data_IF_149761959478
#
_entry.id   IF_149761959478
#
_cell.length_a   1.000
_cell.length_b   1.000
_cell.length_c   1.000
_cell.angle_alpha   90.00
_cell.angle_beta   90.00
_cell.angle_gamma   90.00
#
_symmetry.space_group_name_H-M   'P 1'
#
loop_
_entity.id
_entity.type
_entity.pdbx_description
1 polymer ?
#
# COMPACT_ATOMS: atom_id res chain seq x y z
N UNK A 1 -14.68 -10.63 13.79
CA UNK A 1 -13.55 -11.31 13.53
C UNK A 1 -13.32 -10.72 11.37
N UNK A 2 -12.81 -11.03 10.97
CA UNK A 2 -12.64 -10.58 9.46
C UNK A 2 -12.91 -11.62 9.00
N UNK A 3 -14.36 -11.95 8.89
CA UNK A 3 -14.83 -13.27 8.82
C UNK A 3 -14.25 -14.41 7.54
N UNK A 4 -13.18 -14.69 7.87
CA UNK A 4 -12.58 -15.74 6.46
C UNK A 4 -11.31 -16.67 6.65
N UNK A 5 -11.90 -17.31 8.08
CA UNK A 5 -10.48 -17.95 8.32
C UNK A 5 -9.97 -18.84 7.32
N UNK A 6 -10.43 -19.27 6.98
CA UNK A 6 -10.35 -20.39 5.28
C UNK A 6 -9.49 -19.52 4.58
N UNK A 7 -9.76 -18.55 3.64
CA UNK A 7 -9.22 -17.61 2.80
C UNK A 7 -7.79 -17.12 3.45
N UNK A 8 -7.58 -16.82 4.87
CA UNK A 8 -6.58 -16.53 5.57
C UNK A 8 -5.54 -17.08 5.59
N UNK A 9 -6.24 -18.47 5.73
CA UNK A 9 -5.01 -19.83 5.72
C UNK A 9 -4.61 -20.26 4.79
N UNK A 10 -5.45 -20.53 3.79
CA UNK A 10 -4.76 -20.44 2.30
C UNK A 10 -3.89 -19.84 1.87
N UNK A 11 -3.94 -18.22 2.39
CA UNK A 11 -3.30 -17.37 1.09
C UNK A 11 -1.57 -16.83 2.20
N UNK A 12 -2.07 -17.17 3.59
CA UNK A 12 -0.96 -16.86 4.49
C UNK A 12 -0.37 -17.70 5.41
N UNK A 13 -0.80 -19.31 5.27
CA UNK A 13 -0.57 -20.04 6.28
C UNK A 13 -1.61 -20.40 7.57
N UNK A 14 -1.86 -21.57 7.68
CA UNK A 14 -2.68 -21.54 8.51
C UNK A 14 -2.05 -20.99 10.12
N UNK A 15 -0.90 -21.21 10.17
CA UNK A 15 0.04 -20.95 11.71
C UNK A 15 -0.42 -19.76 11.94
N UNK A 16 -0.70 -18.56 11.06
CA UNK A 16 -0.43 -17.11 10.96
C UNK A 16 -1.89 -16.69 11.24
N UNK A 17 -3.22 -17.49 10.25
CA UNK A 17 -4.34 -17.05 10.04
C UNK A 17 -5.11 -16.66 11.09
N UNK A 18 -4.85 -17.18 12.47
CA UNK A 18 -5.41 -16.56 13.84
C UNK A 18 -5.06 -15.21 14.53
N UNK A 19 -3.46 -14.95 13.92
CA UNK A 19 -3.17 -13.45 14.56
C UNK A 19 -3.37 -12.73 13.04
N UNK A 20 -3.50 -13.03 11.81
CA UNK A 20 -4.08 -11.86 10.83
C UNK A 20 -5.47 -11.86 11.43
N UNK A 21 -6.26 -12.63 11.69
CA UNK A 21 -7.77 -12.63 11.91
C UNK A 21 -8.22 -11.37 13.12
N UNK A 22 -7.00 -11.79 14.05
CA UNK A 22 -6.93 -10.88 15.10
C UNK A 22 -6.50 -9.63 15.29
N UNK A 23 -8.15 -8.49 14.81
CA UNK A 23 -7.97 -7.48 14.67
C UNK A 23 -6.81 -6.54 16.42
N UNK A 24 -6.72 -7.16 17.10
CA UNK A 24 -6.23 -6.06 18.41
C UNK A 24 -4.17 -6.29 17.85
N UNK A 25 -3.90 -7.47 17.19
CA UNK A 25 -2.48 -8.12 17.11
C UNK A 25 -1.76 -7.15 16.33
N UNK A 26 -0.67 -6.50 16.20
CA UNK A 26 0.03 -6.11 15.20
C UNK A 26 0.34 -7.21 14.80
N UNK A 27 0.70 -8.58 14.85
CA UNK A 27 1.64 -9.11 13.98
C UNK A 27 1.13 -9.70 12.67
N UNK A 28 2.34 -10.02 11.84
CA UNK A 28 1.81 -10.18 10.59
C UNK A 28 0.91 -9.11 9.61
N UNK A 29 0.31 -7.98 10.48
CA UNK A 29 -0.48 -7.27 9.68
C UNK A 29 0.45 -6.27 8.65
N UNK A 30 1.84 -6.12 8.81
CA UNK A 30 2.32 -6.15 7.88
C UNK A 30 2.53 -6.50 6.64
N UNK A 31 2.57 -7.73 6.75
CA UNK A 31 2.59 -8.57 5.49
C UNK A 31 1.50 -8.59 4.89
N UNK A 32 0.16 -8.20 5.72
CA UNK A 32 -1.00 -8.53 4.64
C UNK A 32 -1.02 -6.97 3.86
N UNK A 33 -0.43 -6.28 4.46
CA UNK A 33 -1.07 -4.34 3.91
C UNK A 33 0.08 -4.40 2.83
N UNK A 34 0.96 -5.04 3.10
CA UNK A 34 2.15 -5.31 1.71
C UNK A 34 1.49 -5.92 0.38
N UNK A 35 0.87 -7.26 0.72
CA UNK A 35 0.53 -8.17 -0.46
C UNK A 35 -0.72 -7.46 -0.94
N UNK A 36 -1.83 -6.97 -0.28
CA UNK A 36 -2.70 -5.95 -0.58
C UNK A 36 -2.51 -4.62 -1.45
N UNK A 37 -1.46 -4.01 -1.05
CA UNK A 37 -0.82 -3.09 -1.62
C UNK A 37 -0.40 -3.14 -2.84
N UNK A 38 0.46 -3.91 -2.76
CA UNK A 38 1.04 -3.81 -4.30
C UNK A 38 0.05 -4.92 -4.93
N UNK A 39 -1.27 -5.61 -5.02
CA UNK A 39 -2.03 -6.39 -5.86
C UNK A 39 -2.79 -4.94 -6.17
N UNK A 40 -3.29 -4.13 -5.28
CA UNK A 40 -4.14 -2.60 -5.60
C UNK A 40 -3.54 -1.72 -6.81
N UNK A 41 -2.10 -1.95 -6.67
CA UNK A 41 -1.04 -1.29 -7.72
C UNK A 41 -1.66 -1.66 -8.74
N UNK A 42 -1.80 -3.56 -8.79
CA UNK A 42 -1.88 -3.83 -10.29
C UNK A 42 -3.62 -3.16 -10.63
N UNK A 43 -4.30 -3.71 -9.59
CA UNK A 43 -6.01 -3.36 -9.59
C UNK A 43 -6.15 -1.67 -10.51
N UNK A 44 -5.78 -1.05 -9.84
CA UNK A 44 -5.63 0.58 -9.84
C UNK A 44 -4.93 0.41 -11.25
N UNK A 45 -3.75 -0.10 -11.94
CA UNK A 45 -3.32 -0.02 -13.35
C UNK A 45 -4.06 -0.30 -14.14
N UNK A 46 -4.82 -1.62 -13.97
CA UNK A 46 -5.77 -2.02 -15.12
C UNK A 46 -7.25 -1.27 -15.25
N UNK A 47 -7.77 -0.49 -13.80
CA UNK A 47 -8.43 -0.06 -13.50
C UNK A 47 -9.47 -0.46 -13.62
N UNK A 48 -9.29 -1.17 -12.70
CA UNK A 48 -10.04 -2.07 -12.70
C UNK A 48 -10.76 -2.05 -11.27
N UNK A 49 -12.81 -1.96 -10.60
CA UNK A 49 -13.22 -1.75 -9.37
C UNK A 49 -12.42 -2.24 -8.40
N UNK A 50 -12.56 -1.47 -7.04
CA UNK A 50 -11.40 -2.22 -6.10
C UNK A 50 -12.86 -3.26 -5.44
N UNK A 51 -14.22 -2.83 -5.34
CA UNK A 51 -14.79 -4.16 -4.76
C UNK A 51 -14.39 -5.32 -5.12
N UNK A 52 -14.06 -5.61 -6.18
CA UNK A 52 -14.48 -7.10 -6.42
C UNK A 52 -12.45 -7.77 -5.52
N UNK A 53 -12.05 -7.06 -5.46
CA UNK A 53 -10.63 -7.05 -4.62
C UNK A 53 -10.21 -6.33 -3.23
N UNK A 54 -11.79 -5.78 -2.82
CA UNK A 54 -11.37 -5.50 -1.16
C UNK A 54 -11.29 -6.93 -0.43
N UNK A 55 -10.86 -6.97 0.98
CA UNK A 55 -10.92 -8.21 1.99
C UNK A 55 -12.30 -8.62 1.78
N UNK A 56 -12.81 -9.94 1.25
CA UNK A 56 -11.93 -11.10 1.20
C UNK A 56 -11.66 -10.83 -0.53
N UNK A 57 -10.70 -10.52 -1.15
CA UNK A 57 -10.56 -10.46 -2.77
C UNK A 57 -11.05 -11.69 -3.26
N UNK A 58 -12.41 -11.47 -4.33
CA UNK A 58 -12.45 -12.49 -5.17
C UNK A 58 -12.27 -12.45 -6.13
N UNK A 59 -11.32 -11.49 -6.68
CA UNK A 59 -10.20 -11.41 -7.43
C UNK A 59 -8.58 -11.27 -7.33
N UNK A 60 -7.81 -12.44 -7.29
CA UNK A 60 -6.52 -12.00 -6.55
C UNK A 60 -5.47 -12.43 -7.65
N UNK A 61 -3.97 -12.67 -7.53
CA UNK A 61 -3.13 -12.67 -8.01
C UNK A 61 -3.14 -13.68 -9.45
N UNK A 62 -3.71 -14.95 -9.17
CA UNK A 62 -3.84 -15.68 -10.40
C UNK A 62 -4.98 -15.42 -11.08
N UNK A 63 -5.94 -14.80 -11.04
CA UNK A 63 -6.63 -13.99 -11.86
C UNK A 63 -6.48 -12.95 -12.63
N UNK A 64 -5.87 -12.29 -11.94
CA UNK A 64 -4.72 -10.76 -12.63
C UNK A 64 -3.62 -11.85 -13.54
N UNK A 65 -2.68 -12.84 -13.10
CA UNK A 65 -1.74 -13.84 -14.41
C UNK A 65 -2.51 -14.43 -15.20
N UNK A 66 -3.84 -14.52 -15.58
CA UNK A 66 -4.42 -15.49 -16.34
C UNK A 66 -5.55 -14.27 -17.21
N UNK A 67 -5.83 -13.46 -16.93
CA UNK A 67 -6.11 -12.17 -17.63
C UNK A 67 -5.65 -11.02 -18.24
N UNK A 68 -4.22 -10.69 -17.72
CA UNK A 68 -4.10 -9.79 -18.22
C UNK A 68 -2.58 -10.37 -19.91
N UNK A 69 -2.29 -11.09 -19.48
CA UNK A 69 -1.88 -11.59 -21.26
C UNK A 69 -2.56 -11.85 -22.43
N UNK A 70 -4.10 -12.48 -22.03
CA UNK A 70 -5.58 -12.64 -22.79
C UNK A 70 -5.67 -11.05 -23.42
N UNK A 71 -5.94 -10.29 -22.32
CA UNK A 71 -5.97 -9.12 -22.91
C UNK A 71 -5.15 -7.73 -23.84
N UNK A 72 -3.61 -8.12 -23.40
CA UNK A 72 -2.61 -7.31 -23.47
C UNK A 72 -2.36 -7.97 -24.99
N UNK A 73 -1.71 -9.40 -24.54
CA UNK A 73 -1.04 -9.94 -25.35
C UNK A 73 0.72 -10.36 -24.74
N UNK A 74 0.63 -9.75 -23.68
CA UNK A 74 2.14 -9.65 -22.87
C UNK A 74 2.05 -10.92 -21.84
N UNK A 75 3.22 -12.15 -22.48
CA UNK A 75 2.78 -13.34 -22.13
C UNK A 75 3.95 -13.67 -20.27
N UNK A 76 4.54 -12.48 -20.46
CA UNK A 76 5.71 -12.29 -18.92
C UNK A 76 4.60 -12.51 -17.85
N UNK A 77 3.80 -11.65 -18.10
CA UNK A 77 2.50 -11.36 -16.75
C UNK A 77 1.93 -13.02 -16.64
N UNK A 78 1.84 -13.94 -17.63
CA UNK A 78 1.33 -15.45 -16.96
C UNK A 78 1.78 -15.65 -16.00
N UNK A 79 3.18 -15.38 -15.25
CA UNK A 79 3.74 -15.68 -14.36
C UNK A 79 3.32 -15.02 -13.07
N UNK A 80 2.63 -15.43 -11.94
CA UNK A 80 2.45 -15.11 -10.57
C UNK A 80 3.24 -14.49 -9.81
N UNK A 81 4.74 -14.37 -9.71
CA UNK A 81 5.52 -13.96 -9.34
C UNK A 81 6.57 -12.88 -10.06
N UNK A 82 6.56 -12.95 -11.48
CA UNK A 82 6.32 -11.48 -12.11
C UNK A 82 5.35 -10.42 -12.18
N UNK A 83 4.01 -11.05 -11.91
CA UNK A 83 2.85 -10.01 -11.27
C UNK A 83 3.13 -8.96 -10.00
N UNK A 84 2.93 -10.23 -9.37
CA UNK A 84 4.24 -9.59 -7.87
C UNK A 84 4.82 -8.56 -7.78
N UNK A 85 5.99 -8.95 -8.74
CA UNK A 85 7.18 -7.98 -8.89
C UNK A 85 6.43 -6.57 -9.91
N UNK A 86 6.01 -6.78 -10.64
CA UNK A 86 5.15 -5.50 -11.18
C UNK A 86 5.21 -4.49 -9.93
N UNK A 87 3.88 -5.44 -9.15
CA UNK A 87 2.64 -4.64 -8.09
C UNK A 87 3.98 -3.85 -7.08
N UNK A 88 4.83 -4.88 -6.58
CA UNK A 88 6.42 -4.17 -5.86
C UNK A 88 6.70 -2.94 -6.74
N UNK A 89 6.96 -3.31 -7.62
CA UNK A 89 7.61 -2.32 -8.56
C UNK A 89 7.01 -0.81 -8.65
N UNK A 90 5.62 -1.03 -8.74
CA UNK A 90 4.75 0.68 -8.72
C UNK A 90 4.29 0.86 -7.37
N UNK A 91 4.27 0.36 -6.40
CA UNK A 91 4.11 0.69 -5.20
C UNK A 91 5.69 1.43 -4.60
N UNK A 92 6.62 0.77 -5.12
CA UNK A 92 7.89 1.12 -4.67
C UNK A 92 8.71 2.69 -5.56
N UNK A 93 8.42 2.68 -6.64
CA UNK A 93 8.32 3.67 -7.23
C UNK A 93 7.56 5.07 -6.80
N UNK A 94 6.50 4.77 -6.77
CA UNK A 94 5.50 5.87 -5.84
C UNK A 94 6.19 6.34 -4.56
N UNK A 95 6.42 5.14 -3.51
CA UNK A 95 7.64 5.39 -2.46
C UNK A 95 8.83 6.52 -3.24
N UNK A 96 9.30 5.91 -3.66
CA UNK A 96 10.70 6.96 -4.04
C UNK A 96 10.39 8.24 -4.84
N UNK A 97 9.20 8.45 -5.05
CA UNK A 97 9.14 9.63 -5.81
C UNK A 97 8.63 10.56 -4.11
N UNK A 98 7.78 10.23 -3.49
CA UNK A 98 7.59 10.63 -2.01
C UNK A 98 8.73 11.16 -1.82
N UNK A 99 9.57 10.16 -1.76
CA UNK A 99 10.93 10.26 -0.66
C UNK A 99 11.78 11.28 -1.49
N UNK A 100 11.85 11.08 -2.80
CA UNK A 100 12.67 12.05 -3.22
C UNK A 100 11.51 13.62 -3.37
N UNK A 101 10.27 13.70 -3.02
CA UNK A 101 10.28 15.18 -2.49
C UNK A 101 10.45 15.25 -1.26
N UNK A 102 10.91 14.55 0.39
CA UNK A 102 11.60 15.03 1.03
C UNK A 102 10.52 13.95 2.22
N UNK A 103 9.96 13.28 1.70
CA UNK A 103 8.72 12.55 2.64
C UNK A 103 9.86 11.23 2.91
N UNK A 104 9.81 10.88 4.85
CA UNK A 104 10.72 10.00 5.33
C UNK A 104 9.44 9.64 6.51
N UNK A 105 10.21 8.45 7.51
CA UNK A 105 9.53 7.97 8.41
C UNK A 105 8.84 8.69 9.34
N UNK A 106 9.04 10.19 9.85
CA UNK A 106 8.51 11.14 10.68
C UNK A 106 6.96 11.17 10.04
N UNK A 107 6.47 11.71 8.67
CA UNK A 107 5.93 11.71 8.08
C UNK A 107 4.80 10.26 7.84
N UNK A 108 5.32 9.38 7.97
CA UNK A 108 4.47 8.06 7.98
C UNK A 108 3.55 7.88 9.55
N UNK A 109 2.79 8.60 9.87
CA UNK A 109 2.00 8.52 10.82
C UNK A 109 0.65 9.01 10.75
N UNK A 110 0.54 8.96 12.49
CA UNK A 110 -1.19 9.06 12.52
C UNK A 110 -1.56 10.02 13.26
N UNK A 111 -2.74 11.06 12.99
CA UNK A 111 -3.42 11.84 14.06
C UNK A 111 -3.08 11.58 15.83
N UNK A 112 -2.78 12.65 16.27
CA UNK A 112 -2.07 12.54 17.54
C UNK A 112 -3.23 11.28 18.64
N UNK A 113 -4.84 11.18 18.34
CA UNK A 113 -6.06 10.92 18.85
C UNK A 113 -5.49 8.79 18.92
N UNK A 114 -4.98 8.43 17.62
CA UNK A 114 -5.15 7.34 17.35
C UNK A 114 -4.05 6.69 18.08
N UNK A 115 -2.90 7.56 18.67
CA UNK A 115 -1.89 6.96 18.81
C UNK A 115 -1.35 7.45 20.48
N UNK A 116 -2.20 8.09 20.52
CA UNK A 116 -2.19 8.42 22.61
C UNK A 116 -3.62 8.69 23.07
N UNK A 117 -5.09 8.30 22.81
CA UNK A 117 -5.51 8.17 23.23
C UNK A 117 -6.74 6.90 23.06
N UNK A 118 -6.76 6.50 23.74
CA UNK A 118 -7.14 4.89 24.15
C UNK A 118 -8.50 5.13 23.67
N UNK A 119 -9.38 4.21 22.93
CA UNK A 119 -10.90 3.80 22.55
C UNK A 119 -11.55 3.97 24.04
N UNK A 120 -12.62 4.96 24.14
CA UNK A 120 -13.45 4.90 25.06
C UNK A 120 -13.99 4.61 25.71
N UNK A 121 -14.79 3.26 24.42
CA UNK A 121 -16.08 2.30 25.06
C UNK A 121 -15.61 1.25 23.83
N UNK A 122 -16.56 0.16 23.94
CA UNK A 122 -16.83 -1.08 22.69
C UNK A 122 -16.41 -1.69 22.13
N UNK A 123 -16.18 -2.83 21.80
CA UNK A 123 -15.20 -3.63 21.31
C UNK A 123 -13.63 -3.30 21.14
N UNK A 124 -13.47 -2.10 20.94
CA UNK A 124 -11.43 -1.80 20.83
C UNK A 124 -11.34 -1.08 22.14
N UNK A 125 -12.11 -0.93 23.40
CA UNK A 125 -11.82 0.22 24.35
C UNK A 125 -10.82 -0.77 25.58
N UNK A 126 -10.09 0.55 25.59
CA UNK A 126 -8.67 0.91 26.28
C UNK A 126 -7.73 0.55 25.27
N UNK A 127 -7.98 0.57 23.64
CA UNK A 127 -6.23 0.15 22.58
C UNK A 127 -6.04 1.50 22.29
N UNK A 128 -5.16 1.52 21.54
CA UNK A 128 -4.36 2.45 20.87
C UNK A 128 -3.83 1.95 19.58
N UNK A 129 -3.51 2.64 18.57
CA UNK A 129 -2.43 2.03 17.72
C UNK A 129 -0.90 1.80 17.78
N UNK A 130 -0.50 0.50 18.12
CA UNK A 130 0.63 0.70 17.81
C UNK A 130 1.84 0.63 16.72
N UNK A 131 1.31 1.64 16.16
CA UNK A 131 2.00 2.06 15.11
C UNK A 131 3.67 1.93 14.58
N UNK A 132 4.48 2.40 15.75
CA UNK A 132 5.96 2.08 15.16
C UNK A 132 6.37 0.30 15.06
N UNK A 133 5.43 -0.42 16.07
CA UNK A 133 6.10 -1.65 15.50
C UNK A 133 5.37 -2.16 14.00
N UNK A 134 4.24 -1.94 13.92
CA UNK A 134 3.80 -2.25 12.50
C UNK A 134 4.96 -1.73 11.24
N UNK A 135 4.86 -0.39 11.47
CA UNK A 135 5.96 0.50 10.72
C UNK A 135 7.08 -0.53 10.30
N UNK A 136 8.13 -1.06 11.55
CA UNK A 136 8.94 -1.35 11.41
C UNK A 136 9.22 -3.06 10.74
N UNK A 137 8.12 -3.36 11.26
CA UNK A 137 7.47 -4.95 10.23
C UNK A 137 7.45 -4.65 9.13
N UNK A 138 7.03 -3.52 8.44
CA UNK A 138 6.35 -2.79 6.95
C UNK A 138 7.65 -3.02 6.43
N UNK A 139 8.71 -2.09 7.34
CA UNK A 139 10.10 -1.29 6.39
C UNK A 139 10.42 -2.39 6.04
N UNK A 140 10.96 -3.49 7.13
CA UNK A 140 11.74 -4.86 6.87
C UNK A 140 11.38 -5.24 5.90
N UNK A 141 9.98 -5.69 5.57
CA UNK A 141 9.41 -6.49 4.70
C UNK A 141 9.64 -5.89 3.33
N UNK A 142 9.65 -4.45 2.90
CA UNK A 142 9.52 -3.97 2.24
C UNK A 142 11.33 -3.52 1.66
N UNK A 143 12.25 -4.09 2.82
CA UNK A 143 13.81 -4.21 2.76
C UNK A 143 14.07 -2.91 2.65
N UNK A 144 13.90 -2.02 3.06
CA UNK A 144 13.42 -0.58 3.34
C UNK A 144 14.41 0.13 4.80
N UNK A 145 15.04 1.13 4.97
CA UNK A 145 15.52 1.44 6.06
C UNK A 145 15.00 1.36 7.79
N UNK A 146 14.65 1.26 8.36
CA UNK A 146 13.89 1.30 9.56
C UNK A 146 13.78 2.39 10.51
N UNK A 147 14.85 2.80 10.51
CA UNK A 147 15.23 4.22 11.14
C UNK A 147 14.36 5.63 10.28
N UNK A 148 14.91 5.38 9.01
CA UNK A 148 14.86 6.39 7.72
C UNK A 148 13.43 6.55 7.78
N UNK A 149 12.61 5.28 7.19
CA UNK A 149 11.75 4.98 5.70
C UNK A 149 12.36 5.30 4.84
N UNK A 150 13.58 5.22 4.40
CA UNK A 150 13.83 5.26 3.10
C UNK A 150 14.43 4.24 2.70
N UNK A 151 14.09 4.09 1.09
CA UNK A 151 14.63 2.48 0.37
C UNK A 151 15.88 2.21 0.04
N UNK A 152 16.66 0.95 0.37
CA UNK A 152 17.51 0.78 -0.10
C UNK A 152 18.13 0.25 -1.42
N UNK A 153 19.10 0.84 -1.97
CA UNK A 153 19.66 0.79 -3.04
C UNK A 153 19.62 -0.60 -3.59
N UNK A 154 19.21 -2.06 -2.60
CA UNK A 154 19.66 -2.78 -2.96
C UNK A 154 17.97 -3.46 -3.39
N UNK A 155 17.04 -2.74 -2.44
CA UNK A 155 15.54 -2.81 -2.71
C UNK A 155 15.09 -2.84 -4.28
N UNK A 156 15.84 -1.37 -4.19
CA UNK A 156 15.40 -0.76 -6.25
C UNK A 156 16.09 -1.97 -6.98
N UNK A 157 17.61 -1.85 -7.10
CA UNK A 157 18.11 -2.95 -7.92
C UNK A 157 17.18 -4.57 -8.29
N UNK A 158 16.98 -4.60 -6.98
CA UNK A 158 15.85 -5.68 -7.04
C UNK A 158 14.79 -5.77 -7.65
N UNK A 159 14.42 -4.69 -7.48
CA UNK A 159 12.81 -4.84 -8.87
C UNK A 159 13.27 -3.71 -10.12
N UNK A 160 14.59 -4.10 -10.73
CA UNK A 160 14.84 -3.06 -12.00
C UNK A 160 14.78 -1.71 -11.65
N UNK A 161 15.08 -1.24 -10.72
CA UNK A 161 14.94 0.52 -10.76
C UNK A 161 16.36 1.49 -10.34
N UNK A 162 17.29 0.83 -10.49
CA UNK A 162 18.81 0.87 -10.67
C UNK A 162 19.02 2.78 -10.87
N UNK A 163 18.29 3.14 -12.25
CA UNK A 163 18.08 4.21 -12.54
C UNK A 163 17.58 5.43 -11.50
N UNK A 164 16.51 4.85 -10.67
CA UNK A 164 15.58 5.47 -9.84
C UNK A 164 16.88 5.47 -8.82
N UNK A 165 17.49 4.48 -7.99
CA UNK A 165 18.91 4.69 -7.14
C UNK A 165 19.53 5.71 -7.30
N UNK A 166 20.15 5.73 -8.54
CA UNK A 166 20.77 6.87 -8.60
C UNK A 166 20.76 8.30 -8.71
N UNK A 167 19.50 8.39 -9.33
CA UNK A 167 18.57 9.89 -9.01
C UNK A 167 18.36 10.02 -7.42
N UNK A 168 18.01 9.30 -6.89
CA UNK A 168 17.84 9.40 -5.04
C UNK A 168 19.43 9.72 -4.14
N UNK A 169 19.79 8.95 -5.07
CA UNK A 169 21.68 9.77 -4.30
C UNK A 169 21.85 10.62 -4.62
N UNK A 170 21.76 11.07 -5.86
CA UNK A 170 21.94 12.50 -6.32
C UNK A 170 21.22 13.52 -5.84
N UNK A 171 20.20 13.20 -5.36
CA UNK A 171 18.65 13.99 -4.86
C UNK A 171 19.37 14.20 -3.02
N UNK A 172 19.91 13.57 -2.71
CA UNK A 172 20.05 13.74 -1.01
C UNK A 172 21.14 14.45 -1.22
N UNK A 173 22.09 14.68 -2.32
CA UNK A 173 23.37 15.50 -2.34
C UNK A 173 22.15 16.87 -2.67
N UNK A 174 21.79 17.25 -3.10
CA UNK A 174 20.73 18.94 -3.67
C UNK A 174 19.91 18.86 -3.13
N UNK A 175 20.15 18.96 -1.51
CA UNK A 175 19.21 19.01 -0.65
C UNK A 175 18.57 21.00 -0.60
N UNK A 176 18.87 21.85 -1.50
CA UNK A 176 18.82 23.15 -2.06
C UNK A 176 17.96 23.39 -3.49
N UNK A 177 17.56 22.53 -4.39
CA UNK A 177 16.25 22.95 -5.26
C UNK A 177 15.25 22.98 -4.67
N UNK A 178 14.90 24.33 -4.38
CA UNK A 178 13.34 24.71 -4.82
C UNK A 178 12.83 24.62 -5.42
N UNK A 179 11.79 23.74 -5.15
CA UNK A 179 10.03 24.25 -5.48
C UNK A 179 10.02 24.38 -6.99
N UNK A 180 9.82 23.75 -7.86
CA UNK A 180 9.19 23.80 -9.03
C UNK A 180 7.96 22.78 -9.00
N UNK A 181 7.09 23.65 -8.00
CA UNK A 181 5.93 23.19 -8.10
C UNK A 181 5.04 22.40 -9.40
N UNK A 182 5.31 21.61 -10.04
CA UNK A 182 4.48 21.35 -11.31
C UNK A 182 3.11 20.43 -10.67
N UNK A 183 2.27 21.52 -10.27
CA UNK A 183 1.03 21.44 -10.25
C UNK A 183 0.40 21.26 -11.73
N UNK A 184 0.44 20.18 -12.45
CA UNK A 184 -0.67 19.53 -13.27
C UNK A 184 -1.77 19.06 -12.62
N UNK A 185 -2.67 19.90 -12.11
CA UNK A 185 -4.21 19.77 -12.34
C UNK A 185 -4.77 19.33 -12.75
N UNK A 186 -4.52 17.95 -12.67
CA UNK A 186 -5.74 16.66 -13.17
C UNK A 186 -5.93 15.62 -12.07
N UNK A 187 -5.33 15.55 -10.92
CA UNK A 187 -5.77 14.06 -10.11
C UNK A 187 -6.48 14.85 -9.13
N UNK A 188 -6.20 15.94 -8.53
CA UNK A 188 -7.33 16.90 -7.70
C UNK A 188 -8.60 16.11 -7.93
N UNK A 189 -8.85 16.86 -9.15
CA UNK A 189 -10.22 16.87 -9.52
C UNK A 189 -11.33 15.51 -9.24
N UNK A 190 -10.35 14.70 -9.42
CA UNK A 190 -10.52 13.08 -9.17
C UNK A 190 -10.83 12.74 -8.14
N UNK A 191 -10.00 13.29 -6.86
CA UNK A 191 -10.55 12.99 -5.38
C UNK A 191 -11.52 14.11 -5.28
N UNK A 192 -12.01 15.16 -5.12
CA UNK A 192 -13.01 16.06 -5.51
C UNK A 192 -14.21 15.49 -5.57
N UNK A 193 -14.24 15.02 -6.73
CA UNK A 193 -15.37 14.54 -7.74
C UNK A 193 -16.13 13.44 -7.03
N UNK A 194 -15.04 12.37 -6.24
CA UNK A 194 -15.85 11.56 -5.25
C UNK A 194 -16.61 11.98 -4.40
N UNK A 195 -16.07 12.84 -3.71
CA UNK A 195 -16.67 13.25 -2.34
C UNK A 195 -17.41 14.44 -2.18
N UNK A 196 -17.75 14.95 -3.68
CA UNK A 196 -19.34 15.64 -3.49
C UNK A 196 -20.57 14.52 -4.35
N UNK A 197 -20.03 13.58 -5.17
CA UNK A 197 -21.04 12.41 -4.95
C UNK A 197 -21.73 11.87 -4.46
N UNK A 198 -21.32 11.96 -3.31
CA UNK A 198 -21.74 11.42 -1.68
C UNK A 198 -22.94 12.74 -1.27
N UNK A 199 -22.42 14.04 -1.50
CA UNK A 199 -23.46 14.92 -0.58
C UNK A 199 -24.49 15.75 -1.39
N UNK A 200 -24.87 15.00 -2.64
CA UNK A 200 -25.68 14.97 -3.93
C UNK A 200 -26.89 14.02 -3.75
N UNK A 201 -26.61 13.21 -3.14
CA UNK A 201 -26.97 12.14 -2.83
C UNK A 201 -28.17 11.89 -1.99
N UNK A 202 -27.76 12.80 -0.81
CA UNK A 202 -28.90 12.80 0.45
C UNK A 202 -29.84 14.20 0.49
N UNK A 203 -30.05 15.02 -0.60
CA UNK A 203 -30.43 16.11 -0.63
C UNK A 203 -31.83 15.99 -1.99
N UNK A 204 -31.71 14.46 -2.55
CA UNK A 204 -32.84 14.47 -3.16
C UNK A 204 -33.89 13.48 -2.87
N UNK A 205 -33.99 13.22 -1.53
CA UNK A 205 -35.36 12.05 -0.44
C UNK A 205 -35.90 13.19 -0.03
N UNK A 206 -36.74 13.57 -0.60
CA UNK A 206 -38.04 13.86 -0.08
C UNK A 206 -39.44 13.98 -0.81
#
# INVERSE_FOLDING_TARGET
MLGYPDVAAERYGSDKAEEIMNLRSPKYKAMVVLDLEDLYAIVDSLIICKYGTMWPPIYYWDDFAKIIPVLTGMKEYSDIEYVKKVGARITTLRRAFNVREGLNRKDDTLPERFLKEPMPEGPAKGHTCPLDIMLDEYYELRGWDKKTGLLTRESLEKLNLSNVADELEKGVSNTNLKLFICFNNQLITFIIMILINVSVFFHLSK
#
